data_IF_480601831084
#
_entry.id   IF_480601831084
#
_cell.length_a   1.000
_cell.length_b   1.000
_cell.length_c   1.000
_cell.angle_alpha   90.00
_cell.angle_beta   90.00
_cell.angle_gamma   90.00
#
_symmetry.space_group_name_H-M   'P 1'
#
loop_
_entity.id
_entity.type
_entity.pdbx_description
1 polymer ?
#
# COMPACT_ATOMS: atom_id res chain seq x y z
N UNK A 1 6.28 10.71 -21.88
CA UNK A 1 6.45 10.63 -20.05
C UNK A 1 7.42 11.61 -19.28
N UNK A 2 8.18 11.89 -19.82
CA UNK A 2 9.11 12.80 -18.53
C UNK A 2 8.71 14.15 -18.71
N UNK A 3 8.00 14.78 -19.91
CA UNK A 3 7.45 15.67 -19.91
C UNK A 3 6.32 15.99 -18.98
N UNK A 4 5.03 14.89 -18.62
CA UNK A 4 3.99 14.77 -17.97
C UNK A 4 4.23 14.94 -16.71
N UNK A 5 5.62 13.86 -16.36
CA UNK A 5 5.78 14.28 -14.44
C UNK A 5 6.30 15.15 -14.16
N UNK A 6 7.54 16.49 -14.86
CA UNK A 6 7.47 17.30 -14.87
C UNK A 6 6.69 18.26 -14.87
N UNK A 7 5.36 18.34 -15.48
CA UNK A 7 4.44 19.58 -15.23
C UNK A 7 3.55 18.85 -14.08
N UNK A 8 3.40 17.65 -13.78
CA UNK A 8 3.08 17.07 -12.42
C UNK A 8 3.66 17.42 -11.26
N UNK A 9 5.03 17.56 -11.48
CA UNK A 9 5.92 17.63 -10.27
C UNK A 9 5.89 18.99 -9.63
N UNK A 10 5.69 19.87 -11.01
CA UNK A 10 5.03 21.16 -10.78
C UNK A 10 4.09 21.70 -9.95
N UNK A 11 3.18 21.24 -9.85
CA UNK A 11 1.62 21.39 -9.04
C UNK A 11 1.00 20.68 -8.62
N UNK A 12 2.05 19.69 -7.64
CA UNK A 12 1.55 18.55 -6.31
C UNK A 12 1.68 19.07 -5.33
N UNK A 13 1.24 18.59 -4.36
CA UNK A 13 1.81 19.08 -2.75
C UNK A 13 3.30 18.20 -2.86
N UNK A 14 3.91 18.88 -2.20
CA UNK A 14 5.52 18.03 -1.87
C UNK A 14 5.42 17.38 -0.47
N UNK A 15 4.37 17.17 -0.51
CA UNK A 15 5.05 16.99 1.39
C UNK A 15 4.39 15.32 1.04
N UNK A 16 3.73 14.76 0.25
CA UNK A 16 4.05 13.19 0.07
C UNK A 16 4.53 12.70 -1.43
N UNK A 17 5.47 12.04 -1.61
CA UNK A 17 5.71 11.49 -2.81
C UNK A 17 5.44 9.54 -2.38
N UNK A 18 4.91 9.50 -4.18
CA UNK A 18 4.52 8.10 -4.57
C UNK A 18 5.44 7.64 -5.28
N UNK A 19 6.74 6.21 -4.86
CA UNK A 19 7.41 5.91 -5.65
C UNK A 19 7.00 4.81 -6.67
N UNK A 20 7.03 4.11 -7.78
CA UNK A 20 7.01 3.30 -8.12
C UNK A 20 8.12 1.91 -8.52
N UNK A 21 8.29 1.01 -8.19
CA UNK A 21 9.37 0.50 -8.37
C UNK A 21 9.25 -0.70 -9.65
N UNK A 22 8.73 -0.55 -9.97
CA UNK A 22 8.67 -1.17 -11.61
C UNK A 22 8.32 -0.34 -12.29
N UNK A 23 9.05 -0.28 -13.35
CA UNK A 23 9.19 0.32 -14.74
C UNK A 23 7.36 0.09 -15.26
N UNK A 24 6.82 1.36 -15.22
CA UNK A 24 5.72 1.19 -16.21
C UNK A 24 5.77 0.26 -17.43
N UNK A 25 6.94 0.21 -17.90
CA UNK A 25 7.23 -0.96 -19.07
C UNK A 25 7.66 -2.43 -18.80
N UNK A 26 7.29 -2.97 -17.47
CA UNK A 26 7.35 -4.40 -17.10
C UNK A 26 5.79 -5.39 -17.92
N UNK A 27 5.09 -4.34 -18.74
CA UNK A 27 4.02 -4.96 -19.53
C UNK A 27 3.65 -3.99 -20.07
N UNK A 28 3.12 -4.26 -21.52
CA UNK A 28 2.27 -3.99 -22.57
C UNK A 28 0.78 -4.07 -22.64
N UNK A 29 -0.08 -4.78 -21.36
CA UNK A 29 -0.89 -4.46 -21.11
C UNK A 29 -1.38 -3.53 -20.07
N UNK A 30 -0.93 -2.46 -19.65
CA UNK A 30 -1.94 -1.46 -18.92
C UNK A 30 -0.85 -0.37 -19.37
N UNK A 31 -1.14 0.73 -19.94
CA UNK A 31 -0.32 2.22 -20.03
C UNK A 31 -0.69 2.74 -18.30
N UNK A 32 0.67 3.56 -18.74
CA UNK A 32 1.05 4.57 -17.14
C UNK A 32 -0.56 4.71 -17.23
N UNK A 33 -1.12 5.70 -18.13
CA UNK A 33 -2.64 6.31 -17.93
C UNK A 33 -3.64 5.48 -17.12
N UNK A 34 -3.42 4.13 -17.55
CA UNK A 34 -4.68 3.28 -16.78
C UNK A 34 -4.21 2.87 -15.14
N UNK A 35 -2.84 2.74 -14.82
CA UNK A 35 -1.67 2.70 -13.73
C UNK A 35 -2.61 4.21 -12.76
N UNK A 36 -2.74 5.10 -13.45
CA UNK A 36 -2.70 6.42 -12.92
C UNK A 36 -4.10 6.46 -12.34
N UNK A 37 -5.12 5.89 -13.27
CA UNK A 37 -6.39 6.51 -13.02
C UNK A 37 -7.42 5.20 -11.73
N UNK A 38 -6.71 3.95 -11.69
CA UNK A 38 -7.16 3.40 -10.38
C UNK A 38 -6.68 3.93 -9.22
N UNK A 39 -5.30 4.73 -8.72
CA UNK A 39 -4.78 5.46 -8.03
C UNK A 39 -5.58 6.84 -7.62
N UNK A 40 -6.19 7.10 -8.70
CA UNK A 40 -7.02 8.60 -9.08
C UNK A 40 -7.91 8.33 -7.40
N UNK A 41 -8.33 7.43 -7.45
CA UNK A 41 -9.56 6.72 -6.48
C UNK A 41 -9.09 6.60 -5.22
N UNK A 42 -8.03 5.60 -5.36
CA UNK A 42 -7.03 5.31 -3.59
C UNK A 42 -6.65 6.61 -2.89
N UNK A 43 -6.37 7.94 -4.18
CA UNK A 43 -5.93 9.19 -3.62
C UNK A 43 -6.96 10.00 -3.38
N UNK A 44 -8.24 10.17 -3.63
CA UNK A 44 -9.41 10.44 -3.77
C UNK A 44 -9.99 10.24 -2.07
N UNK A 45 -9.74 8.37 -2.17
CA UNK A 45 -10.70 7.91 -0.93
C UNK A 45 -9.23 8.24 0.59
N UNK A 46 -8.23 8.11 0.37
CA UNK A 46 -7.41 8.47 1.45
C UNK A 46 -7.64 9.62 2.19
N UNK A 47 -7.68 10.78 1.18
CA UNK A 47 -7.56 12.05 1.16
C UNK A 47 -8.93 12.82 1.25
N UNK A 48 -10.32 12.09 1.46
CA UNK A 48 -10.98 13.16 1.61
C UNK A 48 -11.46 13.64 -0.33
N UNK A 49 -11.00 13.61 -1.24
CA UNK A 49 -11.13 14.18 -2.50
C UNK A 49 -10.56 15.46 -2.28
N UNK A 50 -9.26 15.65 -1.35
CA UNK A 50 -8.54 16.96 -1.08
C UNK A 50 -6.95 16.65 -2.30
N UNK A 51 -6.71 15.32 -2.72
CA UNK A 51 -5.98 14.57 -3.17
C UNK A 51 -6.41 13.88 -4.17
N UNK A 52 -5.74 13.88 -5.37
CA UNK A 52 -5.84 13.02 -6.35
C UNK A 52 -4.72 13.19 -7.16
N UNK A 53 -4.20 12.28 -8.64
CA UNK A 53 -3.31 12.28 -9.26
C UNK A 53 -2.59 13.17 -10.24
N UNK A 54 -3.07 13.91 -10.23
CA UNK A 54 -2.64 15.64 -11.02
C UNK A 54 -2.33 16.23 -9.23
N UNK A 55 -2.70 16.53 -8.50
CA UNK A 55 -2.09 17.12 -7.60
C UNK A 55 -1.08 16.55 -6.73
N UNK A 56 -0.88 15.31 -6.88
CA UNK A 56 -0.01 14.07 -6.40
C UNK A 56 1.61 13.60 -6.93
N UNK A 57 2.80 14.26 -6.28
CA UNK A 57 4.11 13.53 -6.98
C UNK A 57 4.38 12.35 -7.37
N UNK A 58 4.46 11.77 -8.24
CA UNK A 58 4.32 10.64 -8.45
C UNK A 58 5.69 9.95 -9.28
N UNK A 59 6.36 9.29 -8.41
CA UNK A 59 7.86 9.04 -9.18
C UNK A 59 7.93 7.60 -9.87
N UNK A 60 8.76 7.52 -10.84
CA UNK A 60 9.33 6.20 -10.94
C UNK A 60 10.95 5.98 -10.51
N UNK A 61 11.04 4.94 -9.74
CA UNK A 61 12.55 4.71 -8.91
C UNK A 61 13.53 4.81 -9.97
N UNK A 62 13.64 4.31 -11.45
CA UNK A 62 14.43 4.49 -12.44
C UNK A 62 13.30 5.35 -13.72
N UNK A 63 13.60 6.67 -13.32
CA UNK A 63 13.11 7.43 -14.46
C UNK A 63 14.46 7.20 -16.34
N UNK A 64 13.60 7.15 -16.78
CA UNK A 64 14.06 6.64 -18.48
C UNK A 64 14.59 5.76 -18.56
N UNK A 65 14.38 4.32 -17.69
CA UNK A 65 14.99 3.15 -17.79
C UNK A 65 14.09 1.85 -18.10
N UNK A 66 13.15 1.95 -19.15
CA UNK A 66 12.47 1.23 -19.36
C UNK A 66 13.14 -0.16 -19.84
N UNK A 67 12.03 -1.50 -19.80
CA UNK A 67 12.34 -2.37 -19.73
C UNK A 67 13.64 -3.44 -21.22
N UNK A 68 12.76 -2.33 -22.34
CA UNK A 68 13.35 -2.28 -23.80
C UNK A 68 14.71 -2.03 -23.81
N UNK A 69 15.05 -0.31 -23.12
CA UNK A 69 16.38 -0.03 -22.69
C UNK A 69 17.24 -0.87 -22.01
N UNK A 70 16.96 -1.40 -21.18
CA UNK A 70 17.88 -2.77 -20.27
C UNK A 70 17.89 -4.30 -20.99
N UNK A 71 17.09 -4.43 -21.66
CA UNK A 71 16.72 -5.61 -22.69
C UNK A 71 18.06 -5.57 -23.56
N UNK A 72 18.67 -4.54 -23.94
CA UNK A 72 19.43 -3.99 -25.40
C UNK A 72 20.93 -4.18 -24.61
N UNK A 73 21.31 -4.18 -23.05
CA UNK A 73 22.25 -3.68 -22.70
C UNK A 73 22.67 -4.83 -22.12
N UNK A 74 24.19 -4.45 -21.61
CA UNK A 74 25.12 -5.59 -21.10
C UNK A 74 24.69 -5.59 -19.48
N UNK A 75 24.82 -6.42 -18.58
CA UNK A 75 24.33 -6.48 -17.24
C UNK A 75 25.62 -4.91 -16.83
N UNK A 76 26.58 -5.23 -17.04
CA UNK A 76 27.45 -4.03 -16.32
C UNK A 76 26.78 -2.33 -16.62
N UNK A 77 26.88 -2.59 -17.34
CA UNK A 77 26.13 -0.71 -18.24
C UNK A 77 24.50 -0.83 -17.81
N UNK A 78 24.01 -1.90 -17.49
CA UNK A 78 22.24 -1.86 -16.67
C UNK A 78 22.64 -1.44 -15.42
N UNK A 79 23.50 -2.08 -14.70
CA UNK A 79 23.61 -1.59 -13.10
C UNK A 79 24.35 -0.25 -13.14
N UNK A 80 25.02 0.16 -14.14
CA UNK A 80 25.90 1.70 -13.81
C UNK A 80 24.43 2.72 -14.01
N UNK A 81 23.82 2.19 -15.11
CA UNK A 81 22.81 3.17 -15.44
C UNK A 81 21.56 2.69 -14.35
N UNK A 82 21.64 2.37 -13.97
CA UNK A 82 20.15 1.84 -12.73
C UNK A 82 21.06 2.79 -11.35
N UNK A 83 22.15 2.86 -11.01
CA UNK A 83 22.75 3.36 -9.94
C UNK A 83 22.78 4.97 -10.50
N UNK A 84 22.75 5.37 -11.55
CA UNK A 84 22.87 6.82 -11.73
C UNK A 84 21.10 7.00 -11.69
N UNK A 85 19.94 5.88 -12.13
CA UNK A 85 18.73 6.75 -12.49
C UNK A 85 18.57 6.71 -10.81
N UNK A 86 18.61 5.70 -9.49
CA UNK A 86 18.68 6.04 -8.10
C UNK A 86 18.97 7.37 -7.77
N UNK A 87 20.47 7.42 -8.24
CA UNK A 87 21.27 8.48 -7.78
C UNK A 87 20.17 10.08 -7.53
N UNK A 88 19.94 10.33 -9.17
CA UNK A 88 19.02 11.20 -9.52
C UNK A 88 17.38 11.16 -8.42
N UNK A 89 16.93 10.03 -8.50
CA UNK A 89 16.07 10.13 -7.51
C UNK A 89 16.17 10.37 -6.40
N UNK A 90 17.10 10.12 -5.23
CA UNK A 90 17.76 10.50 -4.09
C UNK A 90 17.88 12.02 -4.25
N UNK A 91 18.27 12.67 -5.01
CA UNK A 91 18.75 14.36 -5.49
C UNK A 91 16.97 14.68 -5.86
N UNK A 92 16.10 14.30 -6.40
CA UNK A 92 14.58 14.47 -6.23
C UNK A 92 13.90 14.59 -5.34
N UNK A 93 14.30 13.84 -4.22
CA UNK A 93 13.78 13.82 -3.28
C UNK A 93 13.94 14.43 -1.82
N UNK A 94 15.94 15.02 -2.67
CA UNK A 94 16.04 15.84 -1.64
C UNK A 94 15.83 17.43 -1.88
N UNK A 95 15.52 17.28 -3.16
CA UNK A 95 14.87 18.90 -3.23
C UNK A 95 13.95 18.73 -2.92
N UNK A 96 12.77 17.99 -2.93
CA UNK A 96 11.38 18.07 -2.61
C UNK A 96 10.79 17.74 -1.37
N UNK A 97 11.82 17.29 -0.18
CA UNK A 97 11.99 17.23 0.88
C UNK A 97 10.51 16.93 1.42
N UNK A 98 9.99 15.63 1.07
CA UNK A 98 8.32 15.36 1.14
C UNK A 98 8.21 14.70 2.81
N UNK A 99 7.53 14.88 3.70
CA UNK A 99 7.17 14.96 5.23
C UNK A 99 6.68 13.47 4.87
N UNK A 100 6.06 12.58 3.91
CA UNK A 100 5.96 11.12 3.75
C UNK A 100 6.05 10.50 2.16
N UNK A 101 7.06 9.31 2.19
CA UNK A 101 6.78 8.27 1.07
C UNK A 101 6.09 7.37 1.26
N UNK A 102 5.78 7.19 -0.18
CA UNK A 102 5.02 5.27 0.15
C UNK A 102 5.52 4.96 -1.57
N UNK A 103 6.41 3.85 -0.65
CA UNK A 103 6.96 2.87 -1.33
C UNK A 103 6.42 1.96 -2.46
N UNK A 104 5.94 2.08 -3.41
CA UNK A 104 5.12 0.92 -3.93
C UNK A 104 5.88 -0.11 -5.07
N UNK A 105 6.59 -1.52 -4.24
CA UNK A 105 7.32 -2.34 -4.80
C UNK A 105 6.63 -3.85 -4.75
N UNK A 106 6.93 -4.81 -5.94
CA UNK A 106 6.58 -5.81 -6.21
C UNK A 106 7.74 -6.79 -5.35
N UNK A 107 7.61 -7.37 -4.42
CA UNK A 107 8.68 -8.36 -4.19
C UNK A 107 8.47 -9.90 -5.39
N UNK A 108 9.82 -9.54 -6.31
CA UNK A 108 10.14 -10.57 -6.93
C UNK A 108 11.04 -10.65 -6.77
N UNK A 109 11.41 -12.52 -6.63
CA UNK A 109 12.39 -12.82 -5.59
C UNK A 109 13.96 -12.71 -5.92
N UNK A 110 14.90 -11.32 -6.69
CA UNK A 110 15.44 -11.25 -6.63
C UNK A 110 15.93 -9.33 -6.28
N UNK A 111 16.41 -9.42 -4.69
CA UNK A 111 17.39 -8.25 -4.83
C UNK A 111 17.57 -7.95 -6.00
N UNK A 112 17.38 -6.85 -6.52
CA UNK A 112 17.60 -6.12 -7.73
C UNK A 112 18.70 -5.58 -7.45
N UNK A 113 19.75 -5.47 -8.45
CA UNK A 113 21.35 -5.39 -7.75
C UNK A 113 21.67 -4.23 -7.50
N UNK A 114 22.13 -3.21 -6.63
CA UNK A 114 22.10 -1.76 -6.38
C UNK A 114 20.76 -0.94 -5.94
N UNK A 115 19.49 -1.54 -6.11
CA UNK A 115 18.60 -1.03 -5.33
C UNK A 115 18.95 -0.28 -3.57
N UNK A 116 18.43 0.93 -4.11
CA UNK A 116 18.88 1.32 -2.15
C UNK A 116 17.76 0.59 -1.55
N UNK A 117 17.98 0.42 -0.44
CA UNK A 117 17.29 -0.64 0.62
C UNK A 117 16.00 0.21 1.57
N UNK A 118 16.15 1.37 1.27
CA UNK A 118 15.18 2.82 1.59
C UNK A 118 13.98 2.46 0.37
N UNK A 119 14.02 1.73 -0.36
CA UNK A 119 13.05 2.02 -1.74
C UNK A 119 12.66 0.21 -1.81
N UNK A 120 13.11 -0.64 -0.56
CA UNK A 120 12.32 -1.98 -0.40
C UNK A 120 10.90 -1.99 0.32
N UNK A 121 10.37 -2.42 -0.65
CA UNK A 121 9.07 -2.80 0.29
C UNK A 121 8.75 -4.35 -0.82
N UNK A 122 7.48 -4.60 -0.01
CA UNK A 122 7.22 -6.20 -0.13
C UNK A 122 5.57 -6.13 0.58
N UNK A 123 4.69 -7.19 -0.13
CA UNK A 123 3.38 -7.43 0.28
C UNK A 123 3.17 -7.15 1.37
N UNK A 124 4.27 -8.18 2.42
CA UNK A 124 4.46 -8.60 3.71
C UNK A 124 4.71 -7.41 4.47
N UNK A 125 5.50 -6.37 4.03
CA UNK A 125 5.51 -5.15 4.75
C UNK A 125 4.57 -3.98 4.64
N UNK A 126 3.46 -4.45 3.57
CA UNK A 126 2.43 -3.33 3.31
C UNK A 126 1.71 -3.05 4.63
N UNK A 127 1.69 -1.46 4.49
CA UNK A 127 1.40 -0.71 5.53
C UNK A 127 2.38 -0.10 6.77
N UNK A 128 3.07 -1.31 6.69
CA UNK A 128 4.45 -0.51 7.51
C UNK A 128 5.20 0.85 7.55
N UNK A 129 5.45 1.58 8.62
CA UNK A 129 5.68 2.72 9.03
C UNK A 129 7.29 2.72 9.49
N UNK A 130 7.76 3.43 8.53
CA UNK A 130 9.66 3.34 9.00
C UNK A 130 9.94 4.95 8.83
N UNK A 131 11.07 4.87 10.08
CA UNK A 131 11.63 6.26 10.15
C UNK A 131 13.04 6.71 8.89
N UNK A 132 12.75 7.21 7.67
CA UNK A 132 13.81 7.83 6.92
C UNK A 132 14.78 8.25 6.83
N UNK A 133 15.95 8.80 7.52
CA UNK A 133 17.11 9.59 7.36
C UNK A 133 17.49 9.63 6.04
N UNK A 134 17.33 11.13 5.44
CA UNK A 134 18.11 11.45 3.86
C UNK A 134 19.13 11.95 4.17
N UNK A 135 19.88 11.85 3.28
CA UNK A 135 21.28 12.61 2.94
C UNK A 135 21.72 13.97 3.43
N UNK A 136 20.68 14.78 2.98
CA UNK A 136 20.35 16.51 3.03
C UNK A 136 19.96 16.72 4.37
N UNK A 137 20.03 15.96 5.72
CA UNK A 137 19.96 15.92 7.12
C UNK A 137 18.34 16.82 7.23
N UNK A 138 17.48 15.88 5.92
CA UNK A 138 16.01 15.79 5.93
C UNK A 138 15.38 14.40 6.44
N UNK A 139 14.76 14.08 6.81
CA UNK A 139 13.94 12.70 6.90
C UNK A 139 12.41 13.17 6.85
N UNK A 140 11.93 11.72 6.44
CA UNK A 140 10.23 11.63 6.03
C UNK A 140 10.07 10.04 6.58
N UNK A 141 8.85 10.17 6.72
CA UNK A 141 8.24 9.02 6.95
C UNK A 141 8.21 7.95 5.80
N UNK A 142 8.53 6.73 5.98
CA UNK A 142 8.62 5.62 4.70
C UNK A 142 7.19 5.06 4.76
N UNK A 143 5.84 4.91 3.96
CA UNK A 143 5.14 4.00 3.92
C UNK A 143 5.25 2.97 3.14
N UNK A 144 5.58 1.62 3.41
CA UNK A 144 5.66 0.16 2.79
C UNK A 144 4.62 0.11 2.17
N UNK A 145 4.33 -0.37 0.79
CA UNK A 145 3.50 -0.24 -0.19
C UNK A 145 3.92 -1.38 -1.29
N UNK A 146 2.72 -1.99 -2.17
CA UNK A 146 3.20 -2.79 -3.32
C UNK A 146 2.62 -2.16 -4.80
N UNK A 147 3.51 -2.52 -5.72
CA UNK A 147 3.37 -2.64 -6.81
C UNK A 147 1.66 -2.68 -7.48
N UNK A 148 0.49 -1.66 -7.73
CA UNK A 148 -0.60 -2.14 -8.03
C UNK A 148 -0.76 -3.90 -9.37
N UNK A 149 -0.15 -3.60 -9.94
CA UNK A 149 0.30 -4.76 -10.79
C UNK A 149 -0.04 -6.30 -10.15
N UNK A 150 0.22 -6.51 -8.95
CA UNK A 150 0.13 -7.27 -8.03
C UNK A 150 -1.09 -7.57 -7.48
N UNK A 151 -2.05 -6.68 -7.44
CA UNK A 151 -3.61 -7.05 -7.69
C UNK A 151 -4.41 -7.67 -8.83
N UNK A 152 -4.05 -6.69 -9.91
CA UNK A 152 -4.12 -6.60 -11.41
C UNK A 152 -4.01 -7.70 -11.81
N UNK A 153 -2.58 -8.87 -11.74
CA UNK A 153 -2.62 -9.84 -12.43
C UNK A 153 -2.94 -10.94 -11.26
N UNK A 154 -3.85 -10.60 -10.49
CA UNK A 154 -4.63 -11.81 -9.45
C UNK A 154 -5.32 -12.36 -10.74
N UNK A 155 -5.32 -13.98 -10.56
CA UNK A 155 -6.17 -14.50 -11.91
C UNK A 155 -7.85 -14.08 -11.51
N UNK A 156 -8.85 -14.16 -12.64
CA UNK A 156 -9.86 -13.87 -12.65
C UNK A 156 -10.41 -15.04 -11.89
N UNK A 157 -9.97 -16.10 -11.91
CA UNK A 157 -10.59 -17.32 -11.04
C UNK A 157 -10.34 -16.73 -9.21
N UNK A 158 -10.07 -15.64 -8.60
CA UNK A 158 -9.67 -15.73 -7.19
C UNK A 158 -10.10 -14.33 -7.11
N UNK A 159 -11.94 -13.52 -7.49
CA UNK A 159 -11.97 -12.20 -6.85
C UNK A 159 -11.69 -12.13 -6.01
N UNK A 160 -12.32 -12.49 -4.95
CA UNK A 160 -12.09 -12.09 -3.37
C UNK A 160 -10.54 -11.91 -2.92
N UNK A 161 -9.27 -12.68 -3.47
CA UNK A 161 -8.06 -12.52 -3.16
C UNK A 161 -7.44 -11.20 -4.02
N UNK A 162 -8.12 -10.73 -4.95
CA UNK A 162 -8.01 -9.48 -5.48
C UNK A 162 -8.77 -8.06 -4.75
N UNK A 163 -9.49 -8.53 -4.70
CA UNK A 163 -10.42 -6.87 -3.92
C UNK A 163 -9.58 -7.11 -2.51
N UNK A 164 -9.10 -8.17 -1.69
CA UNK A 164 -8.04 -8.02 -0.67
C UNK A 164 -7.04 -7.16 -0.72
N UNK A 165 -6.48 -7.37 -2.08
CA UNK A 165 -5.58 -6.64 -2.06
C UNK A 165 -5.42 -5.67 -2.55
N UNK A 166 -6.27 -5.08 -3.26
CA UNK A 166 -7.18 -3.69 -3.47
C UNK A 166 -6.93 -2.95 -2.38
N UNK A 167 -7.74 -3.31 -1.17
CA UNK A 167 -8.34 -2.67 0.01
C UNK A 167 -6.53 -2.68 0.61
N UNK A 168 -6.12 -3.63 0.79
CA UNK A 168 -4.50 -3.38 1.56
C UNK A 168 -4.01 -2.16 0.80
N UNK A 169 -4.25 -2.38 -0.95
CA UNK A 169 -3.04 -0.97 -1.27
C UNK A 169 -3.74 0.31 -1.13
N UNK A 170 -5.15 0.41 -0.66
CA UNK A 170 -5.63 1.51 -0.41
C UNK A 170 -5.66 1.92 0.94
N UNK A 171 -5.50 0.57 2.00
CA UNK A 171 -4.45 0.82 3.20
C UNK A 171 -3.20 1.81 3.49
N UNK A 172 -2.58 1.31 2.84
CA UNK A 172 -1.64 2.10 2.26
C UNK A 172 -1.75 3.69 2.53
N UNK A 173 -2.17 4.01 1.85
CA UNK A 173 -2.71 5.31 1.40
C UNK A 173 -3.06 6.27 2.26
N UNK A 174 -4.32 5.66 3.35
CA UNK A 174 -5.12 5.77 4.26
C UNK A 174 -3.74 6.39 5.62
N UNK A 175 -3.29 4.99 6.15
CA UNK A 175 -1.75 5.25 6.92
C UNK A 175 -0.50 6.61 6.20
N UNK A 176 -0.70 6.79 5.37
CA UNK A 176 0.40 8.19 4.73
C UNK A 176 -0.64 9.16 4.72
N UNK A 177 -1.92 8.94 4.91
CA UNK A 177 -2.22 10.58 5.21
C UNK A 177 -2.50 10.66 6.47
N UNK A 178 -3.26 9.53 6.99
CA UNK A 178 -2.13 9.70 9.14
C UNK A 178 -1.24 10.60 9.18
N UNK A 179 -0.45 9.53 8.65
CA UNK A 179 1.29 10.09 8.57
C UNK A 179 1.26 11.69 8.19
N UNK A 180 0.85 11.83 7.59
CA UNK A 180 0.57 13.56 7.03
C UNK A 180 0.45 14.82 8.13
N UNK A 181 -0.97 13.71 8.96
CA UNK A 181 -1.06 14.68 10.11
C UNK A 181 -0.86 14.50 11.34
N UNK A 182 0.16 14.14 11.30
CA UNK A 182 0.64 13.32 12.57
C UNK A 182 0.58 12.12 13.43
N UNK A 183 -0.27 11.63 12.85
CA UNK A 183 -1.15 10.32 13.53
C UNK A 183 -0.50 9.08 12.83
N UNK A 184 -1.03 8.22 13.79
CA UNK A 184 -0.25 6.57 13.51
C UNK A 184 -1.85 5.71 13.97
N UNK A 185 -1.51 4.52 12.53
CA UNK A 185 -3.16 4.33 12.56
C UNK A 185 -2.39 2.61 13.44
N UNK A 186 -3.11 2.12 14.44
CA UNK A 186 -2.81 0.96 15.37
C UNK A 186 -3.77 0.07 15.11
N UNK A 187 -3.63 -1.15 15.20
CA UNK A 187 -4.08 -2.58 15.31
C UNK A 187 -4.23 -3.53 14.36
N UNK A 188 -4.91 -4.68 14.38
CA UNK A 188 -4.56 -5.97 14.19
C UNK A 188 -5.33 -5.97 12.91
N UNK A 189 -5.90 -4.79 11.91
CA UNK A 189 -6.59 -5.01 11.20
C UNK A 189 -5.85 -4.85 10.13
N UNK A 190 -4.47 -4.14 9.62
CA UNK A 190 -3.52 -4.40 8.58
C UNK A 190 -3.04 -5.23 8.64
N UNK A 191 -2.64 -6.42 9.90
CA UNK A 191 -1.80 -7.37 10.00
C UNK A 191 -2.61 -8.37 8.98
N UNK A 192 -3.80 -8.81 9.43
CA UNK A 192 -5.06 -9.31 8.66
C UNK A 192 -5.60 -9.43 7.67
N UNK A 193 -5.46 -8.11 6.59
CA UNK A 193 -5.25 -7.54 5.81
C UNK A 193 -4.17 -8.08 4.92
N UNK A 194 -2.95 -8.10 5.24
CA UNK A 194 -1.92 -8.51 5.02
C UNK A 194 -1.78 -9.93 5.07
N UNK A 195 -2.27 -10.93 5.86
CA UNK A 195 -2.35 -12.57 6.08
C UNK A 195 -3.16 -12.44 4.28
N UNK A 196 -4.68 -12.19 4.62
CA UNK A 196 -5.13 -12.58 3.35
C UNK A 196 -5.10 -12.13 2.12
N UNK A 197 -4.64 -10.95 1.81
CA UNK A 197 -3.49 -10.40 0.66
C UNK A 197 -2.73 -11.42 -0.10
N UNK A 198 -1.95 -12.11 1.26
CA UNK A 198 -0.69 -13.01 0.59
C UNK A 198 -1.26 -14.41 0.22
N UNK A 199 -2.33 -15.28 1.62
CA UNK A 199 -3.07 -16.06 1.68
C UNK A 199 -4.28 -16.78 1.25
N UNK A 200 -4.83 -15.45 1.10
CA UNK A 200 -6.24 -15.21 0.71
C UNK A 200 -7.36 -15.90 2.32
N UNK A 201 -8.49 -16.02 2.28
CA UNK A 201 -9.28 -16.44 3.28
C UNK A 201 -9.16 -17.38 4.15
N UNK A 202 -9.16 -17.16 5.66
CA UNK A 202 -8.51 -18.43 6.60
C UNK A 202 -9.79 -19.57 6.34
N UNK A 203 -9.76 -20.61 6.54
CA UNK A 203 -11.01 -21.71 7.22
C UNK A 203 -11.06 -21.79 8.50
N UNK A 204 -11.98 -21.60 9.25
CA UNK A 204 -12.03 -21.15 10.86
C UNK A 204 -13.06 -22.91 10.66
N UNK A 205 -13.13 -23.79 11.41
CA UNK A 205 -13.89 -24.84 12.16
C UNK A 205 -14.35 -24.42 13.01
N UNK A 206 -15.80 -24.31 12.74
CA UNK A 206 -16.95 -23.93 13.62
C UNK A 206 -17.96 -25.58 14.12
N UNK A 207 -18.53 -25.25 15.23
CA UNK A 207 -19.34 -26.18 15.69
C UNK A 207 -20.74 -26.38 14.45
N UNK A 208 -20.95 -25.43 13.59
CA UNK A 208 -21.96 -25.26 12.64
C UNK A 208 -20.82 -26.00 11.09
N UNK A 209 -19.91 -26.18 10.67
CA UNK A 209 -18.91 -26.59 9.88
C UNK A 209 -17.60 -25.57 9.69
N UNK A 210 -17.36 -25.77 8.34
CA UNK A 210 -16.25 -25.08 8.05
C UNK A 210 -16.89 -23.58 7.49
N UNK A 211 -16.12 -22.32 8.33
CA UNK A 211 -16.66 -20.72 7.77
C UNK A 211 -15.01 -20.35 7.32
N UNK A 212 -15.67 -19.53 6.42
CA UNK A 212 -14.47 -19.14 5.42
C UNK A 212 -14.61 -17.84 5.89
N UNK A 213 -12.81 -17.26 6.43
CA UNK A 213 -13.19 -15.91 6.68
C UNK A 213 -12.04 -14.93 6.27
N UNK A 214 -12.12 -13.80 6.06
CA UNK A 214 -11.33 -12.79 6.01
C UNK A 214 -10.69 -12.01 7.29
N UNK A 215 -10.92 -12.64 8.43
CA UNK A 215 -10.78 -12.31 9.91
C UNK A 215 -9.52 -13.01 9.90
N UNK A 216 -8.21 -12.51 10.23
CA UNK A 216 -7.43 -13.49 11.53
C UNK A 216 -7.60 -13.17 12.71
N UNK A 217 -7.86 -14.00 13.48
CA UNK A 217 -8.16 -13.82 14.58
C UNK A 217 -7.36 -15.07 15.57
N UNK A 218 -6.17 -14.96 16.08
CA UNK A 218 -5.34 -15.93 16.90
C UNK A 218 -5.91 -15.54 18.27
N UNK A 219 -5.16 -16.25 19.19
CA UNK A 219 -5.57 -16.27 20.41
C UNK A 219 -5.04 -14.69 20.84
N UNK A 220 -3.99 -14.17 20.14
CA UNK A 220 -3.70 -12.57 20.55
C UNK A 220 -4.50 -11.52 20.11
N UNK A 221 -5.81 -12.35 19.25
CA UNK A 221 -6.49 -10.93 18.87
C UNK A 221 -7.70 -10.89 19.50
N UNK A 222 -8.16 -11.52 20.62
CA UNK A 222 -9.05 -11.55 21.78
C UNK A 222 -8.96 -10.79 22.83
N UNK A 223 -9.86 -9.65 22.64
CA UNK A 223 -9.91 -8.39 23.65
C UNK A 223 -9.89 -9.30 24.66
N UNK A 224 -8.89 -8.95 25.80
CA UNK A 224 -8.85 -9.24 27.43
C UNK A 224 -10.39 -8.86 28.04
N UNK A 225 -10.47 -10.10 29.00
CA UNK A 225 -11.80 -9.73 29.20
C UNK A 225 -11.54 -8.49 30.09
N UNK A 226 -10.78 -7.91 30.34
CA UNK A 226 -11.05 -6.31 31.00
C UNK A 226 -11.08 -5.09 30.37
N UNK A 227 -10.19 -5.42 29.18
CA UNK A 227 -10.63 -4.37 28.02
C UNK A 227 -12.24 -4.45 27.19
N UNK A 228 -12.93 -5.82 27.45
CA UNK A 228 -14.01 -5.81 26.52
C UNK A 228 -14.88 -5.57 27.75
N UNK A 229 -14.61 -5.69 29.00
CA UNK A 229 -15.03 -5.06 30.38
C UNK A 229 -15.40 -3.57 30.02
N UNK A 230 -14.13 -3.02 30.27
CA UNK A 230 -14.38 -1.27 30.16
C UNK A 230 -14.45 -0.62 28.76
N UNK A 231 -14.70 -1.31 27.86
CA UNK A 231 -15.73 -1.23 26.35
C UNK A 231 -17.08 -0.97 26.74
N UNK A 232 -17.80 -2.11 27.34
CA UNK A 232 -19.19 -2.33 27.75
C UNK A 232 -19.41 -1.40 28.73
N UNK A 233 -18.51 -0.91 29.77
CA UNK A 233 -18.69 0.35 31.05
C UNK A 233 -18.88 1.87 29.93
N UNK A 234 -18.35 1.40 29.27
CA UNK A 234 -18.22 2.75 28.59
C UNK A 234 -19.46 2.78 27.14
N UNK A 235 -20.55 2.25 26.99
CA UNK A 235 -21.17 1.74 25.93
C UNK A 235 -21.04 1.49 24.89
N UNK A 236 -19.73 1.32 24.56
CA UNK A 236 -19.54 1.04 23.03
C UNK A 236 -19.72 -0.43 22.35
N UNK A 237 -20.02 -1.46 23.48
CA UNK A 237 -20.65 -2.84 23.53
C UNK A 237 -21.57 -2.76 24.10
N UNK A 238 -22.56 -4.09 23.90
CA UNK A 238 -24.21 -4.35 24.61
C UNK A 238 -23.26 -5.20 25.03
N UNK A 239 -23.58 -5.26 26.40
CA UNK A 239 -23.50 -6.40 27.69
C UNK A 239 -23.57 -8.07 27.04
N UNK A 240 -22.83 -9.08 27.03
CA UNK A 240 -22.33 -10.25 26.36
C UNK A 240 -23.03 -11.69 27.22
N UNK A 241 -24.50 -11.25 26.66
CA UNK A 241 -25.96 -12.08 27.04
C UNK A 241 -27.16 -11.87 26.59
N UNK A 242 -27.75 -10.53 26.18
CA UNK A 242 -28.79 -10.55 26.40
C UNK A 242 -29.29 -10.22 24.50
N UNK A 243 -29.17 -11.58 23.81
CA UNK A 243 -29.68 -11.57 22.80
C UNK A 243 -31.10 -11.66 22.94
N UNK A 244 -31.84 -10.62 22.78
CA UNK A 244 -33.54 -10.62 22.41
C UNK A 244 -33.22 -10.93 21.13
N UNK A 245 -33.60 -12.21 20.71
CA UNK A 245 -34.39 -12.43 19.68
C UNK A 245 -35.94 -11.51 19.55
N UNK A 246 -35.81 -10.53 19.04
CA UNK A 246 -37.18 -10.22 18.19
C UNK A 246 -37.68 -11.18 17.53
N UNK A 247 -38.27 -12.42 17.93
CA UNK A 247 -38.85 -12.75 16.88
C UNK A 247 -39.81 -12.15 15.51
N UNK A 248 -39.77 -12.29 14.18
CA UNK A 248 -40.82 -11.36 13.67
C UNK A 248 -41.90 -12.61 13.63
N UNK A 249 -42.81 -11.98 14.18
CA UNK A 249 -44.03 -12.74 13.43
C UNK A 249 -45.07 -12.05 13.66
N UNK A 250 -45.79 -12.66 12.27
CA UNK A 250 -46.90 -11.98 11.54
C UNK A 250 -46.50 -10.55 11.30
N UNK A 251 -47.52 -10.84 10.05
CA UNK A 251 -48.41 -10.86 9.03
C UNK A 251 -48.74 -10.27 8.59
N UNK A 252 -48.95 -10.36 6.86
CA UNK A 252 -50.49 -10.16 5.87
C UNK A 252 -49.68 -11.08 4.61
#
# INVERSE_FOLDING_TARGET
MASTNVERLATGYEDLVVILLEPADRDARMSYKEILSERDQTLRLAFNNQRNVKNTIILDSRPLRSREIRGGEKEETCQQNDGMAYTALGKVLGSLRPKVIVVCHCDSAGLEAGLPEYLFSSVRDAGGASFLPMKNGHSCVKISSFHPMFFARTETSSPLKRLTREHLFDATFVIASNALAGRTVCGFGIRNLRHCALDGPCFRLTEQGVNISYQWVGPEDVASSELVEQLCQLGFLSEPGVRTMKSVSKSI
#
